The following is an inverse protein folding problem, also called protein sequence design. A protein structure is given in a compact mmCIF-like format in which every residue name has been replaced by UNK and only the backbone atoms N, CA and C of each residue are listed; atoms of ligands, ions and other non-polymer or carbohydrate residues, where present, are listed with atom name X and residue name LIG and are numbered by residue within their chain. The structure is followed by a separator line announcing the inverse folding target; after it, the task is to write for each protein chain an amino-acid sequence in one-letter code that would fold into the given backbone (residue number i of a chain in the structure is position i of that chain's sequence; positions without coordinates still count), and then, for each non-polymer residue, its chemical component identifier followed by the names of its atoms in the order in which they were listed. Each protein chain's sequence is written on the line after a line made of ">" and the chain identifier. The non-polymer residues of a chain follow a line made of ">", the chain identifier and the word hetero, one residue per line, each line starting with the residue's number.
data_IF_085529759390
#
_entry.id   IF_085529759390
#
_cell.length_a   1.000
_cell.length_b   1.000
_cell.length_c   1.000
_cell.angle_alpha   90.00
_cell.angle_beta   90.00
_cell.angle_gamma   90.00
#
_symmetry.space_group_name_H-M   'P 1'
#
loop_
_entity.id
_entity.type
_entity.pdbx_description
1 polymer ?
#
# COMPACT_ATOMS: atom_id res chain seq x y z
N UNK A 1 -11.25 -3.80 32.47
CA UNK A 1 -9.37 -3.54 32.41
C UNK A 1 -8.95 -2.91 31.28
N UNK A 2 -8.17 -2.32 31.20
CA UNK A 2 -7.53 -1.37 29.57
C UNK A 2 -6.38 -1.37 29.41
N UNK A 3 -5.76 -1.47 28.47
CA UNK A 3 -4.47 -1.29 27.74
C UNK A 3 -4.19 0.27 27.40
N UNK A 4 -3.40 0.94 27.43
CA UNK A 4 -3.61 2.24 27.31
C UNK A 4 -2.20 2.08 26.14
N UNK A 5 -2.22 2.45 24.90
CA UNK A 5 -0.92 2.31 23.87
C UNK A 5 -0.78 3.66 23.74
N UNK A 6 0.52 3.83 23.28
CA UNK A 6 1.45 4.98 22.25
C UNK A 6 2.26 3.96 21.10
N UNK A 7 2.24 4.47 20.01
CA UNK A 7 3.42 3.69 19.22
C UNK A 7 3.96 4.93 18.54
N UNK A 8 5.74 5.37 18.16
CA UNK A 8 5.94 6.01 17.30
C UNK A 8 6.41 4.68 15.94
N UNK A 9 6.79 5.17 14.85
CA UNK A 9 6.69 4.73 13.77
C UNK A 9 7.77 5.45 13.00
N UNK A 10 8.76 4.34 11.95
CA UNK A 10 10.10 4.64 11.23
C UNK A 10 9.56 5.34 10.19
N UNK A 11 8.24 6.12 10.07
CA UNK A 11 8.02 6.98 9.06
C UNK A 11 8.07 6.53 7.66
N UNK A 12 8.20 5.09 7.62
CA UNK A 12 8.07 4.81 5.72
C UNK A 12 6.48 4.39 5.45
N UNK A 13 6.62 4.25 3.87
CA UNK A 13 5.47 4.59 3.33
C UNK A 13 4.95 3.64 4.10
N UNK A 14 3.17 4.01 4.01
CA UNK A 14 1.74 3.67 4.59
C UNK A 14 1.85 1.85 3.85
N UNK A 15 1.78 0.78 5.58
CA UNK A 15 1.56 -0.64 5.35
C UNK A 15 3.35 -0.74 5.15
N UNK A 16 4.27 -0.11 4.98
CA UNK A 16 5.78 -0.58 5.14
C UNK A 16 6.69 -0.28 6.51
N UNK A 17 5.75 0.72 7.42
CA UNK A 17 6.25 1.36 8.60
C UNK A 17 6.61 0.23 9.68
N UNK A 18 7.52 0.25 10.36
CA UNK A 18 7.91 -0.72 11.47
C UNK A 18 7.81 0.38 12.65
N UNK A 19 7.49 -0.59 13.87
CA UNK A 19 7.17 0.27 15.00
C UNK A 19 8.40 0.42 15.27
N UNK A 20 9.39 1.88 15.99
CA UNK A 20 10.27 1.92 17.07
C UNK A 20 10.28 2.13 17.96
N UNK A 21 9.27 2.57 18.73
CA UNK A 21 8.44 3.23 20.40
C UNK A 21 7.68 2.60 20.21
N UNK A 22 7.38 2.22 21.52
CA UNK A 22 5.97 1.15 21.94
C UNK A 22 5.99 1.61 23.82
N UNK A 23 4.70 2.10 24.07
CA UNK A 23 4.67 2.36 25.36
C UNK A 23 3.14 1.64 25.66
N UNK A 24 3.07 0.63 26.23
CA UNK A 24 1.46 0.34 27.38
C UNK A 24 1.67 0.35 28.57
N UNK A 25 0.78 0.67 28.95
CA UNK A 25 0.09 1.26 30.60
C UNK A 25 -1.46 -0.19 30.59
N UNK A 26 -1.02 -1.08 31.41
CA UNK A 26 -2.08 -1.80 32.04
C UNK A 26 -3.16 -1.12 33.33
N UNK A 27 -4.33 -0.75 32.97
CA UNK A 27 -4.83 -0.06 33.92
C UNK A 27 -6.27 -0.51 33.96
N UNK A 28 -6.28 -0.94 35.32
CA UNK A 28 -7.25 -1.27 35.94
C UNK A 28 -8.92 -0.65 35.96
N UNK A 29 -9.23 0.18 36.43
CA UNK A 29 -9.66 1.49 36.07
C UNK A 29 -9.99 2.44 37.25
N UNK A 30 -8.89 2.46 38.26
CA UNK A 30 -8.29 2.62 39.61
C UNK A 30 -6.62 3.26 39.18
N UNK A 31 -5.85 2.24 39.23
CA UNK A 31 -4.35 2.13 39.38
C UNK A 31 -3.72 1.56 37.74
N UNK A 32 -2.49 1.64 37.60
CA UNK A 32 -1.46 0.91 37.04
C UNK A 32 -1.28 -0.31 37.84
N UNK A 33 -1.46 -1.45 36.73
CA UNK A 33 -1.15 -2.93 37.11
C UNK A 33 -0.15 -3.92 36.46
N UNK A 34 0.26 -2.72 35.25
CA UNK A 34 1.35 -3.43 34.85
C UNK A 34 1.89 -2.50 33.49
N UNK A 35 3.10 -2.24 33.38
CA UNK A 35 3.74 -0.93 32.33
C UNK A 35 4.58 -2.05 31.59
N UNK A 36 4.62 -1.70 29.87
CA UNK A 36 5.54 -2.15 28.95
C UNK A 36 6.07 -0.93 27.98
N UNK A 37 7.47 -0.48 28.18
CA UNK A 37 7.68 0.05 27.47
C UNK A 37 9.21 -0.03 26.49
N UNK A 38 9.51 -0.06 25.44
CA UNK A 38 10.46 -0.47 25.10
C UNK A 38 10.94 0.33 23.54
N UNK A 39 12.14 0.86 23.29
CA UNK A 39 12.33 1.35 21.98
C UNK A 39 12.55 0.05 20.88
N UNK A 40 12.04 -0.07 19.67
CA UNK A 40 12.25 -1.34 18.77
C UNK A 40 12.96 -1.04 18.08
N UNK A 41 13.79 -2.12 17.15
CA UNK A 41 14.56 -1.73 16.08
C UNK A 41 13.62 -2.76 15.07
N UNK A 42 13.45 -1.46 14.11
CA UNK A 42 12.70 -1.75 12.92
C UNK A 42 13.50 -2.51 11.65
N UNK A 43 14.66 -2.74 11.57
CA UNK A 43 15.45 -3.36 10.87
C UNK A 43 15.28 -2.87 9.30
N UNK A 44 15.31 -1.73 9.51
CA UNK A 44 15.25 -0.37 8.74
C UNK A 44 15.53 1.10 8.78
N UNK A 45 15.40 2.02 7.66
CA UNK A 45 15.66 3.71 8.12
C UNK A 45 14.60 4.32 8.87
N UNK A 46 14.87 5.14 9.49
CA UNK A 46 13.88 5.76 10.40
C UNK A 46 14.00 7.49 9.38
N UNK A 47 13.45 7.58 8.93
CA UNK A 47 13.24 8.93 8.14
C UNK A 47 13.59 10.29 9.01
N UNK A 48 14.51 11.17 8.09
CA UNK A 48 14.51 12.43 8.91
C UNK A 48 13.25 13.29 9.71
N UNK A 49 12.40 13.14 8.99
CA UNK A 49 11.00 13.69 9.80
C UNK A 49 10.99 12.94 11.52
N UNK A 50 11.16 12.12 11.12
CA UNK A 50 10.69 11.27 12.34
C UNK A 50 11.35 11.48 13.31
N UNK A 51 12.81 11.10 13.17
CA UNK A 51 13.74 11.44 13.75
C UNK A 51 14.37 12.89 14.50
N UNK A 52 13.46 13.96 13.86
CA UNK A 52 13.53 15.63 14.12
C UNK A 52 11.92 15.24 15.03
N UNK A 53 11.51 14.61 14.94
CA UNK A 53 9.66 14.90 15.59
C UNK A 53 10.04 14.00 16.90
N UNK A 54 10.51 12.86 16.95
CA UNK A 54 10.48 12.13 18.39
C UNK A 54 11.95 12.00 18.97
N UNK A 55 12.78 12.47 17.99
CA UNK A 55 14.19 12.59 18.94
C UNK A 55 14.69 11.54 18.77
N UNK A 56 14.51 9.83 18.34
CA UNK A 56 15.10 8.77 18.27
C UNK A 56 15.44 8.79 17.22
N UNK A 57 16.72 8.19 17.20
CA UNK A 57 17.90 8.26 15.92
C UNK A 57 18.21 6.67 15.78
N UNK A 58 18.74 6.17 14.61
CA UNK A 58 19.26 5.10 14.04
C UNK A 58 20.13 4.43 15.32
N UNK A 59 20.93 5.25 15.41
CA UNK A 59 21.82 4.51 16.80
C UNK A 59 21.17 3.95 17.83
N UNK A 60 19.71 4.74 18.49
CA UNK A 60 19.32 4.16 19.49
C UNK A 60 18.51 2.82 19.62
N UNK A 61 18.15 2.55 18.42
CA UNK A 61 17.03 1.40 18.12
C UNK A 61 17.73 0.26 17.44
N UNK A 62 19.20 0.51 17.12
CA UNK A 62 20.20 -0.31 16.47
C UNK A 62 20.75 -1.57 17.65
N UNK A 63 20.87 -1.34 18.89
CA UNK A 63 20.36 -2.54 19.94
C UNK A 63 19.28 -2.99 20.31
N UNK A 64 18.12 -2.08 20.20
CA UNK A 64 17.06 -2.25 20.73
C UNK A 64 16.47 -4.13 20.25
N UNK A 65 15.62 -4.49 20.85
CA UNK A 65 14.49 -5.88 20.75
C UNK A 65 14.23 -5.36 19.11
N UNK A 66 14.13 -6.34 18.39
CA UNK A 66 13.26 -6.84 17.30
C UNK A 66 11.97 -6.91 17.79
N UNK A 67 10.95 -6.06 16.88
CA UNK A 67 9.23 -6.98 17.05
C UNK A 67 8.92 -8.13 17.16
N UNK A 68 9.17 -8.90 16.90
CA UNK A 68 9.44 -10.30 17.21
C UNK A 68 9.51 -10.79 18.65
N UNK A 69 10.53 -10.14 18.99
CA UNK A 69 11.39 -10.50 20.36
C UNK A 69 10.67 -10.19 22.14
N UNK A 70 9.70 -8.84 21.67
CA UNK A 70 8.77 -8.15 22.22
C UNK A 70 7.24 -8.75 22.03
N UNK A 71 7.08 -9.16 20.77
CA UNK A 71 5.40 -9.49 20.17
C UNK A 71 4.65 -10.65 21.40
N UNK A 72 5.87 -11.38 22.40
CA UNK A 72 5.10 -12.50 23.56
C UNK A 72 4.68 -11.31 24.42
N UNK A 73 5.25 -10.31 24.90
CA UNK A 73 5.07 -9.67 25.87
C UNK A 73 3.81 -8.37 25.80
N UNK A 74 3.75 -7.93 24.41
CA UNK A 74 2.70 -7.19 24.19
C UNK A 74 1.25 -7.85 23.87
N UNK A 75 1.17 -9.05 23.60
CA UNK A 75 0.19 -10.05 23.79
C UNK A 75 -0.20 -10.28 25.64
N UNK A 76 0.70 -10.64 26.76
CA UNK A 76 0.70 -10.49 27.73
C UNK A 76 0.07 -9.76 28.33
N UNK A 77 0.52 -8.39 28.43
CA UNK A 77 0.57 -6.82 28.83
C UNK A 77 -0.86 -6.64 28.36
N UNK A 78 -1.66 -6.86 27.00
CA UNK A 78 -2.95 -6.47 26.65
C UNK A 78 -3.93 -8.01 26.24
N UNK A 79 -3.93 -8.82 27.02
CA UNK A 79 -4.85 -9.76 27.52
C UNK A 79 -5.56 -9.65 28.18
N UNK A 80 -7.19 -9.58 27.46
CA UNK A 80 -8.37 -9.74 28.27
C UNK A 80 -8.52 -7.77 28.54
N UNK A 81 -7.88 -7.38 27.40
CA UNK A 81 -8.39 -5.62 27.61
C UNK A 81 -8.87 -5.22 26.72
N UNK A 82 -9.60 -4.07 26.55
CA UNK A 82 -10.01 -3.32 26.00
C UNK A 82 -8.43 -2.25 25.44
N UNK A 83 -7.69 -1.92 24.42
CA UNK A 83 -7.06 -1.14 23.68
C UNK A 83 -7.16 0.07 23.69
N UNK A 84 -6.79 1.11 24.72
CA UNK A 84 -7.21 2.73 24.66
C UNK A 84 -6.34 3.37 24.07
N UNK A 85 -6.64 4.25 23.04
CA UNK A 85 -5.15 5.32 22.44
C UNK A 85 -5.86 6.56 22.00
N UNK A 86 -5.41 7.57 21.65
CA UNK A 86 -5.77 9.02 20.96
C UNK A 86 -5.54 8.63 19.85
N UNK A 87 -6.61 8.19 18.92
CA UNK A 87 -6.62 8.31 17.81
C UNK A 87 -5.76 6.41 17.04
N UNK A 88 -6.52 6.44 18.24
CA UNK A 88 -6.15 4.44 18.56
C UNK A 88 -6.27 3.64 17.13
N UNK A 89 -7.07 4.13 15.88
CA UNK A 89 -6.30 3.38 14.56
C UNK A 89 -5.24 2.84 14.00
N UNK A 90 -4.75 4.43 14.29
CA UNK A 90 -2.89 4.66 14.20
C UNK A 90 -2.42 3.00 14.93
N UNK A 91 -2.00 3.23 16.11
CA UNK A 91 -1.26 2.25 16.92
C UNK A 91 -1.65 0.57 17.29
N UNK A 92 -3.04 0.49 16.68
CA UNK A 92 -3.86 -0.85 16.49
C UNK A 92 -3.42 -0.89 15.03
N UNK A 93 -3.57 -0.54 13.67
CA UNK A 93 -2.86 -1.03 12.69
C UNK A 93 -1.35 -1.72 12.32
N UNK A 94 -0.57 -0.36 13.67
CA UNK A 94 0.57 -0.96 13.69
C UNK A 94 0.92 -1.95 14.04
N UNK A 95 0.70 -2.56 15.52
CA UNK A 95 0.31 -3.77 16.27
C UNK A 95 -0.22 -4.82 14.97
N UNK A 96 -1.32 -4.67 14.58
CA UNK A 96 -2.02 -5.53 13.60
C UNK A 96 -0.65 -6.06 12.84
N UNK A 97 -0.34 -5.16 11.81
CA UNK A 97 0.48 -5.71 10.79
C UNK A 97 1.56 -6.31 11.13
N UNK A 98 2.12 -5.56 12.44
CA UNK A 98 3.66 -6.24 12.81
C UNK A 98 3.12 -7.81 13.64
N UNK A 99 2.24 -8.07 13.69
CA UNK A 99 1.83 -9.48 14.25
C UNK A 99 1.84 -9.90 13.24
N UNK A 100 0.60 -9.90 12.00
CA UNK A 100 0.68 -10.31 10.71
C UNK A 100 1.70 -10.67 9.86
N UNK A 101 3.31 -10.35 10.38
CA UNK A 101 4.22 -10.81 9.62
C UNK A 101 4.63 -11.47 10.09
N UNK A 102 4.29 -11.71 11.53
CA UNK A 102 4.69 -13.12 12.21
C UNK A 102 3.59 -14.13 12.24
N UNK A 103 2.84 -14.19 11.13
CA UNK A 103 1.71 -15.42 10.95
C UNK A 103 0.67 -15.09 11.97
N UNK A 104 0.49 -13.94 12.71
CA UNK A 104 -0.65 -13.69 13.95
C UNK A 104 -1.69 -13.12 13.68
N UNK A 105 -2.82 -13.31 13.87
CA UNK A 105 -4.22 -11.80 13.65
C UNK A 105 -4.44 -11.61 14.65
N UNK A 106 -3.78 -10.51 14.99
CA UNK A 106 -3.96 -9.86 16.55
C UNK A 106 -5.48 -9.06 16.50
N UNK A 107 -6.18 -9.69 17.20
CA UNK A 107 -7.38 -8.66 17.45
C UNK A 107 -7.62 -8.66 18.41
N UNK A 108 -8.44 -7.15 18.97
CA UNK A 108 -8.43 -6.62 20.55
C UNK A 108 -9.41 -5.67 20.08
N UNK A 109 -10.96 -5.45 20.96
CA UNK A 109 -11.11 -4.10 21.22
C UNK A 109 -10.58 -3.01 20.98
N UNK A 110 -11.00 -1.97 20.63
CA UNK A 110 -10.23 -0.83 20.51
C UNK A 110 -11.35 0.35 20.60
N UNK A 111 -10.71 1.68 21.61
CA UNK A 111 -10.96 3.03 22.40
C UNK A 111 -10.63 3.68 22.00
N UNK A 112 -10.95 4.61 21.23
CA UNK A 112 -10.54 5.91 20.90
C UNK A 112 -10.82 7.14 22.00
N UNK A 113 -9.96 7.68 22.45
CA UNK A 113 -10.08 8.90 23.39
C UNK A 113 -10.75 10.29 22.66
N UNK A 114 -10.41 10.25 21.55
CA UNK A 114 -11.13 11.33 20.78
C UNK A 114 -12.29 12.08 20.41
N UNK A 115 -13.13 10.52 20.47
CA UNK A 115 -14.77 10.98 19.74
C UNK A 115 -15.15 11.30 21.73
N UNK A 116 -14.60 10.05 22.37
CA UNK A 116 -15.32 10.55 23.70
C UNK A 116 -14.99 12.03 24.60
N UNK A 117 -13.63 12.08 24.15
CA UNK A 117 -13.16 13.37 24.38
C UNK A 117 -14.17 14.94 23.93
N UNK A 118 -14.81 14.40 22.38
CA UNK A 118 -15.38 15.45 21.98
C UNK A 118 -16.84 15.51 22.59
N UNK A 119 -17.13 14.67 23.04
CA UNK A 119 -19.03 14.40 23.53
C UNK A 119 -18.75 14.91 25.18
N UNK A 120 -17.82 14.43 25.66
CA UNK A 120 -17.80 14.44 27.10
C UNK A 120 -17.05 15.91 27.77
N UNK A 121 -16.48 16.67 26.83
CA UNK A 121 -15.61 17.96 27.12
C UNK A 121 -15.95 19.05 25.64
N UNK A 122 -17.17 19.05 25.35
CA UNK A 122 -17.36 19.90 24.38
C UNK A 122 -16.34 20.96 24.05
N UNK A 123 -16.58 21.67 22.86
CA UNK A 123 -16.26 23.00 22.84
C UNK A 123 -14.49 22.96 22.90
N UNK A 124 -13.71 22.07 22.83
CA UNK A 124 -12.31 22.18 22.97
C UNK A 124 -11.58 22.88 21.37
N UNK A 125 -10.70 23.77 21.56
CA UNK A 125 -10.16 24.41 20.37
C UNK A 125 -9.31 23.20 19.44
N UNK A 126 -9.05 22.41 19.62
CA UNK A 126 -8.01 21.05 19.23
C UNK A 126 -8.34 19.61 20.23
N UNK A 127 -8.50 18.81 19.74
CA UNK A 127 -8.49 17.17 20.12
C UNK A 127 -7.42 16.37 19.92
N UNK A 128 -6.26 17.44 19.63
CA UNK A 128 -4.70 16.80 18.92
C UNK A 128 -4.21 16.46 20.56
N UNK A 129 -3.70 15.48 21.02
CA UNK A 129 -3.40 15.11 22.45
C UNK A 129 -2.71 16.32 23.35
N UNK A 130 -1.32 16.74 22.58
CA UNK A 130 -1.05 17.74 22.98
C UNK A 130 -1.40 19.06 23.59
N UNK A 131 -2.55 19.52 22.64
CA UNK A 131 -3.34 20.82 22.90
C UNK A 131 -4.56 20.43 24.05
N UNK A 132 -5.20 19.48 24.35
CA UNK A 132 -6.39 19.34 24.59
C UNK A 132 -5.95 18.88 26.29
N UNK A 133 -4.44 17.86 26.00
CA UNK A 133 -4.30 17.77 27.70
C UNK A 133 -3.74 19.00 28.49
N UNK A 134 -2.76 19.98 27.15
CA UNK A 134 -2.64 21.49 27.70
C UNK A 134 -4.14 22.28 28.66
N UNK A 135 -5.19 22.23 27.59
CA UNK A 135 -6.11 23.16 27.75
C UNK A 135 -6.71 22.49 29.33
N UNK A 136 -6.87 21.22 29.42
CA UNK A 136 -7.21 20.23 30.57
C UNK A 136 -6.26 20.22 32.11
N UNK A 137 -5.46 20.95 31.86
CA UNK A 137 -3.63 21.09 33.13
C UNK A 137 -3.70 19.72 32.91
N UNK A 138 -3.26 18.44 32.01
CA UNK A 138 -2.91 17.63 32.43
C UNK A 138 -1.30 17.77 31.82
N UNK A 139 -0.33 17.30 32.42
CA UNK A 139 1.06 17.69 32.55
C UNK A 139 1.45 16.34 31.15
N UNK A 140 2.07 16.52 29.93
CA UNK A 140 2.68 15.81 29.06
C UNK A 140 4.51 16.02 28.85
N UNK A 141 4.78 15.54 29.59
CA UNK A 141 6.50 15.38 29.24
C UNK A 141 7.05 14.83 28.86
N UNK A 142 8.01 14.52 27.87
CA UNK A 142 8.28 13.67 26.28
C UNK A 142 7.22 13.49 25.56
N UNK A 143 6.94 14.38 25.18
CA UNK A 143 5.87 14.89 23.80
C UNK A 143 6.80 14.30 22.52
N UNK A 144 6.05 13.04 21.50
CA UNK A 144 6.70 12.68 20.93
C UNK A 144 7.32 11.23 21.66
N UNK A 145 7.60 10.98 22.39
CA UNK A 145 7.71 9.69 22.96
C UNK A 145 6.41 8.69 23.51
N UNK A 146 6.80 7.64 23.37
CA UNK A 146 5.33 6.39 23.45
C UNK A 146 5.05 6.44 24.66
N UNK A 147 6.21 6.30 25.64
CA UNK A 147 5.94 6.71 26.94
C UNK A 147 5.36 7.65 27.26
N UNK A 148 5.65 8.90 26.84
CA UNK A 148 4.87 10.23 27.37
C UNK A 148 3.57 10.72 26.93
N UNK A 149 3.56 9.88 25.74
CA UNK A 149 2.12 10.01 24.81
C UNK A 149 1.21 9.10 25.44
N UNK A 150 1.13 8.01 25.81
CA UNK A 150 0.39 7.24 26.33
C UNK A 150 0.25 7.31 27.79
N UNK A 151 1.30 8.15 28.65
CA UNK A 151 0.94 8.44 29.61
C UNK A 151 -0.06 9.73 29.71
N UNK A 152 0.23 10.62 28.90
CA UNK A 152 -1.31 11.68 29.38
C UNK A 152 -2.28 11.82 28.64
N UNK A 153 -2.22 10.48 27.49
CA UNK A 153 -3.59 9.71 27.42
C UNK A 153 -4.27 8.79 28.24
N UNK A 154 -3.37 8.34 29.26
CA UNK A 154 -3.96 7.43 30.54
C UNK A 154 -4.21 8.74 31.04
N UNK A 155 -4.26 9.45 32.00
CA UNK A 155 -4.40 10.67 32.27
C UNK A 155 -5.75 11.00 31.66
N UNK A 156 -5.70 11.51 30.80
CA UNK A 156 -6.80 11.92 30.09
C UNK A 156 -8.13 10.95 29.84
N UNK A 157 -7.80 9.50 29.76
CA UNK A 157 -8.65 8.70 29.92
C UNK A 157 -9.39 8.31 31.07
N UNK A 158 -8.19 8.87 32.24
CA UNK A 158 -8.71 8.53 34.35
C UNK A 158 -10.24 9.83 33.79
N UNK A 159 -10.29 11.21 33.12
CA UNK A 159 -11.07 12.17 33.13
C UNK A 159 -12.51 12.13 32.51
N UNK A 160 -11.85 10.91 31.57
CA UNK A 160 -13.11 10.52 30.46
C UNK A 160 -13.70 9.43 31.39
N UNK A 161 -13.19 8.66 32.27
CA UNK A 161 -14.08 7.96 32.61
C UNK A 161 -15.18 8.89 34.11
N UNK A 162 -14.27 9.56 34.31
CA UNK A 162 -14.87 9.92 35.65
C UNK A 162 -16.06 11.21 35.15
N UNK A 163 -16.23 11.69 33.87
CA UNK A 163 -17.16 12.67 33.62
C UNK A 163 -18.12 11.92 33.10
N UNK A 164 -17.81 10.38 32.30
CA UNK A 164 -19.11 9.69 31.91
C UNK A 164 -19.82 8.61 32.49
N UNK A 165 -20.40 9.88 33.22
CA UNK A 165 -21.93 9.94 34.42
C UNK A 165 -22.77 8.77 33.74
N UNK A 166 -23.02 8.70 32.07
CA UNK A 166 -23.82 8.38 31.37
C UNK A 166 -23.42 6.42 31.00
N UNK A 167 -22.57 6.15 31.82
CA UNK A 167 -21.57 4.48 31.26
C UNK A 167 -21.66 4.38 29.61
N UNK A 168 -21.50 5.51 29.02
CA UNK A 168 -20.85 5.17 27.54
C UNK A 168 -19.91 4.39 27.25
N UNK A 169 -18.79 4.92 28.00
CA UNK A 169 -17.22 4.08 27.72
C UNK A 169 -17.90 2.36 28.17
N UNK A 170 -18.97 2.32 28.86
CA UNK A 170 -19.00 0.92 29.34
C UNK A 170 -19.68 0.31 27.74
N UNK A 171 -21.31 0.84 27.82
CA UNK A 171 -21.83 0.70 26.76
C UNK A 171 -21.33 0.43 25.48
N UNK A 172 -20.28 1.34 24.89
CA UNK A 172 -19.29 1.19 23.59
C UNK A 172 -18.19 -0.16 23.50
N UNK A 173 -17.90 -0.23 24.42
CA UNK A 173 -17.25 -2.03 24.86
C UNK A 173 -18.23 -2.66 24.99
N UNK A 174 -19.33 -2.82 25.24
CA UNK A 174 -20.39 -3.82 25.18
C UNK A 174 -20.52 -3.97 23.69
N UNK A 175 -20.89 -2.78 22.92
CA UNK A 175 -21.38 -2.75 21.73
C UNK A 175 -20.37 -3.36 20.71
N UNK A 176 -19.43 -2.93 21.13
CA UNK A 176 -18.07 -3.27 20.27
C UNK A 176 -17.46 -4.79 20.17
N UNK A 177 -18.01 -5.55 21.65
CA UNK A 177 -17.86 -6.93 21.35
C UNK A 177 -19.22 -7.23 20.52
N UNK A 178 -19.97 -7.28 20.49
CA UNK A 178 -21.58 -7.66 19.98
C UNK A 178 -22.21 -6.75 18.52
N UNK A 179 -21.29 -6.07 17.84
CA UNK A 179 -21.93 -5.23 16.91
C UNK A 179 -21.52 -5.52 15.77
N UNK A 180 -21.97 -6.16 14.53
CA UNK A 180 -21.97 -6.39 13.03
C UNK A 180 -22.06 -5.00 12.71
N UNK A 181 -21.71 -3.32 12.82
CA UNK A 181 -22.28 -2.28 12.47
C UNK A 181 -21.67 -2.47 10.67
N UNK A 182 -22.31 -1.57 9.87
CA UNK A 182 -21.86 -1.47 8.63
C UNK A 182 -20.34 -0.76 8.19
N UNK A 183 -20.63 0.32 9.26
CA UNK A 183 -19.66 0.91 9.18
C UNK A 183 -18.03 0.45 9.86
N UNK A 184 -18.05 -0.49 10.95
CA UNK A 184 -17.10 -2.10 11.27
C UNK A 184 -16.93 -2.48 10.47
N UNK A 185 -17.82 -3.11 9.66
CA UNK A 185 -17.73 -4.36 8.59
C UNK A 185 -16.83 -2.91 7.26
N UNK A 186 -16.98 -1.88 7.08
CA UNK A 186 -16.30 -1.33 5.51
C UNK A 186 -14.61 -1.00 6.23
N UNK A 187 -14.84 -0.58 8.30
CA UNK A 187 -13.31 -0.80 8.63
C UNK A 187 -12.90 -2.19 8.05
N UNK A 188 -12.82 -3.21 8.33
CA UNK A 188 -12.53 -4.60 8.49
C UNK A 188 -12.51 -4.83 7.56
N UNK A 189 -13.29 -4.60 6.33
CA UNK A 189 -13.07 -4.81 5.25
C UNK A 189 -12.00 -4.18 4.36
N UNK A 190 -11.24 -2.92 4.61
CA UNK A 190 -10.64 -2.45 3.72
C UNK A 190 -8.90 -2.00 4.48
N UNK A 191 -9.25 -2.19 5.90
CA UNK A 191 -7.56 -1.85 6.70
C UNK A 191 -6.86 -2.46 6.38
N UNK A 192 -7.15 -3.73 5.51
CA UNK A 192 -5.73 -4.37 5.15
C UNK A 192 -5.41 -4.38 3.68
N UNK A 193 -6.45 -3.50 3.04
CA UNK A 193 -6.35 -3.25 1.11
C UNK A 193 -5.22 -2.72 0.74
N UNK A 194 -4.18 -2.68 0.49
CA UNK A 194 -3.17 -2.12 0.00
C UNK A 194 -3.44 -1.07 -0.69
N UNK A 195 -2.38 0.11 -1.02
CA UNK A 195 -2.61 1.44 -1.49
C UNK A 195 -1.96 0.92 -3.51
N UNK A 196 -1.98 -0.16 -4.09
CA UNK A 196 -1.17 -0.20 -5.15
C UNK A 196 -2.22 -0.63 -6.37
N UNK A 197 -1.73 -0.75 -7.13
CA UNK A 197 -2.16 -0.93 -8.35
C UNK A 197 -2.56 -2.58 -8.34
N UNK A 198 -3.60 -3.17 -8.88
CA UNK A 198 -3.96 -4.77 -8.83
C UNK A 198 -5.23 -4.96 -9.23
N UNK A 199 -5.85 -5.77 -9.67
CA UNK A 199 -6.87 -6.56 -9.15
C UNK A 199 -7.60 -6.59 -8.10
N UNK A 200 -8.55 -6.27 -7.85
CA UNK A 200 -9.58 -6.59 -6.86
C UNK A 200 -10.87 -7.30 -6.69
N UNK A 201 -11.54 -7.95 -5.95
CA UNK A 201 -12.34 -9.12 -6.35
C UNK A 201 -13.11 -8.91 -4.76
N UNK A 202 -14.64 -8.29 -4.95
CA UNK A 202 -15.41 -8.35 -4.00
C UNK A 202 -16.49 -9.82 -3.94
N UNK A 203 -16.15 -10.56 -2.76
CA UNK A 203 -17.12 -11.39 -2.88
C UNK A 203 -17.96 -11.61 -1.66
N UNK A 204 -19.26 -12.44 -1.94
CA UNK A 204 -20.32 -12.57 -1.08
C UNK A 204 -19.88 -13.97 0.17
N UNK A 205 -20.38 -13.97 1.13
CA UNK A 205 -19.93 -15.03 2.33
C UNK A 205 -19.58 -16.51 1.56
N UNK A 206 -20.60 -17.10 0.46
CA UNK A 206 -20.25 -18.02 -0.10
C UNK A 206 -19.12 -17.72 -1.02
N UNK A 207 -17.97 -16.98 -0.87
CA UNK A 207 -16.74 -16.67 -1.89
C UNK A 207 -17.21 -16.93 -3.03
N UNK A 208 -18.02 -16.33 -3.59
CA UNK A 208 -18.28 -15.98 -5.62
C UNK A 208 -17.96 -14.48 -4.96
N UNK A 209 -17.26 -14.56 -6.37
CA UNK A 209 -16.95 -12.70 -7.25
C UNK A 209 -18.23 -12.26 -7.34
N UNK A 210 -18.80 -11.65 -6.77
CA UNK A 210 -19.97 -10.64 -7.32
C UNK A 210 -19.49 -9.30 -8.01
N UNK A 211 -18.10 -8.80 -7.72
CA UNK A 211 -17.63 -7.63 -8.55
C UNK A 211 -16.04 -7.91 -8.69
N UNK A 212 -15.49 -7.18 -9.78
CA UNK A 212 -14.32 -7.38 -10.01
C UNK A 212 -13.66 -6.22 -11.11
N UNK A 213 -12.59 -6.14 -10.44
CA UNK A 213 -12.02 -4.42 -11.84
C UNK A 213 -10.77 -4.43 -11.76
N UNK A 214 -9.97 -3.76 -12.85
CA UNK A 214 -8.46 -3.66 -12.42
C UNK A 214 -8.58 -2.07 -11.83
N UNK A 215 -7.69 -1.84 -10.93
CA UNK A 215 -7.59 -0.89 -10.01
C UNK A 215 -6.29 0.09 -9.85
N UNK A 216 -6.26 1.62 -10.36
CA UNK A 216 -4.86 1.86 -10.04
C UNK A 216 -4.69 1.91 -8.32
N UNK A 217 -5.27 1.77 -7.66
CA UNK A 217 -5.45 1.54 -6.13
C UNK A 217 -6.43 0.83 -5.08
N UNK A 218 -6.03 -0.15 -4.80
CA UNK A 218 -7.27 -1.01 -4.22
C UNK A 218 -7.75 -0.69 -3.26
N UNK A 219 -6.96 0.16 -2.06
CA UNK A 219 -7.78 0.72 -0.88
C UNK A 219 -8.47 1.57 -1.41
N UNK A 220 -7.55 2.82 -2.17
CA UNK A 220 -8.85 3.77 -2.28
C UNK A 220 -10.19 3.64 -3.48
N UNK A 221 -10.36 2.51 -4.19
CA UNK A 221 -10.80 2.25 -5.01
C UNK A 221 -12.12 1.42 -3.89
N UNK A 222 -11.96 0.86 -2.91
CA UNK A 222 -12.24 0.43 -2.24
C UNK A 222 -13.26 0.80 -1.37
N UNK A 223 -12.36 1.70 -0.45
CA UNK A 223 -13.12 2.47 0.00
C UNK A 223 -14.24 3.73 -0.93
N UNK A 224 -14.02 4.24 -1.88
CA UNK A 224 -14.42 4.51 -2.71
C UNK A 224 -16.15 3.95 -3.14
N UNK A 225 -16.05 2.46 -3.47
CA UNK A 225 -17.23 1.20 -3.63
C UNK A 225 -17.93 1.92 -2.14
N UNK A 226 -17.55 1.50 -1.29
CA UNK A 226 -18.87 2.02 0.23
C UNK A 226 -19.14 3.29 0.43
N UNK A 227 -18.40 4.31 0.27
CA UNK A 227 -18.60 5.77 -0.04
C UNK A 227 -19.51 5.97 -0.79
N UNK A 228 -19.73 5.53 -1.87
CA UNK A 228 -20.50 5.93 -3.08
C UNK A 228 -22.40 5.72 -2.96
N UNK A 229 -22.89 6.95 -3.07
CA UNK A 229 -23.90 6.84 -3.07
C UNK A 229 -25.13 6.43 -4.49
N UNK A 230 -24.25 6.16 -5.02
CA UNK A 230 -24.54 5.45 -6.88
C UNK A 230 -25.43 4.01 -6.73
N UNK A 231 -26.16 4.15 -7.07
CA UNK A 231 -27.01 3.05 -6.75
C UNK A 231 -26.25 1.47 -7.53
N UNK A 232 -25.86 1.64 -8.43
CA UNK A 232 -24.67 0.63 -9.17
C UNK A 232 -23.85 -0.14 -7.96
N UNK A 233 -23.83 0.11 -6.86
CA UNK A 233 -22.61 0.40 -5.56
C UNK A 233 -23.44 -0.73 -4.69
N UNK A 234 -24.88 -0.63 -4.53
CA UNK A 234 -26.07 -0.93 -3.28
C UNK A 234 -25.42 -2.52 -3.45
N UNK A 235 -25.67 -3.22 -4.64
CA UNK A 235 -25.94 -4.88 -4.43
C UNK A 235 -24.37 -5.16 -3.61
N UNK A 236 -23.51 -4.41 -4.05
CA UNK A 236 -21.80 -5.12 -3.63
C UNK A 236 -21.58 -4.63 -2.56
N UNK A 237 -22.45 -3.42 -2.15
CA UNK A 237 -22.59 -2.99 -0.66
C UNK A 237 -23.15 -3.71 0.30
N UNK A 238 -23.96 -4.25 -0.05
CA UNK A 238 -24.84 -5.67 0.74
C UNK A 238 -24.22 -6.82 0.81
N UNK A 239 -24.07 -7.24 -0.43
CA UNK A 239 -23.63 -8.60 -0.05
C UNK A 239 -21.54 -8.86 0.22
N UNK A 240 -20.89 -8.22 -0.20
CA UNK A 240 -20.07 -8.45 0.07
C UNK A 240 -19.27 -8.93 1.68
N UNK A 241 -18.44 -9.53 1.80
CA UNK A 241 -18.19 -10.24 3.24
C UNK A 241 -16.88 -10.75 3.00
N UNK A 242 -16.26 -10.30 1.93
CA UNK A 242 -14.29 -10.55 1.57
C UNK A 242 -14.08 -9.51 0.52
N UNK A 243 -12.80 -9.37 0.74
CA UNK A 243 -12.15 -8.93 -0.55
C UNK A 243 -10.64 -9.11 -0.68
N UNK A 244 -10.79 -9.88 -1.50
CA UNK A 244 -9.35 -10.22 -2.07
C UNK A 244 -8.75 -9.49 -3.41
N UNK A 245 -7.70 -9.66 -3.49
CA UNK A 245 -6.65 -8.76 -4.28
C UNK A 245 -5.72 -9.64 -5.28
N UNK A 246 -5.09 -9.21 -6.20
CA UNK A 246 -3.99 -9.76 -7.48
C UNK A 246 -3.01 -8.03 -7.29
N UNK A 247 -1.92 -8.34 -6.57
CA UNK A 247 -1.09 -7.21 -7.55
C UNK A 247 -0.74 -7.18 -8.69
N UNK A 248 -0.58 -5.66 -9.64
CA UNK A 248 -0.09 -6.37 -11.10
C UNK A 248 1.38 -5.56 -10.88
N UNK A 249 1.88 -4.81 -9.73
CA UNK A 249 3.32 -4.25 -9.95
C UNK A 249 3.41 -3.32 -11.00
N UNK A 250 3.43 -3.99 -12.40
CA UNK A 250 3.07 -2.62 -13.36
C UNK A 250 2.26 -2.64 -14.21
N UNK A 251 2.18 -1.49 -14.90
CA UNK A 251 0.72 -1.19 -15.96
C UNK A 251 1.33 -2.81 -17.74
N UNK A 252 2.68 -3.18 -17.62
CA UNK A 252 2.62 -4.33 -18.67
C UNK A 252 2.05 -5.78 -17.85
N UNK A 253 2.03 -5.80 -16.69
CA UNK A 253 1.49 -7.28 -16.26
C UNK A 253 0.18 -7.26 -15.87
N UNK A 254 -0.02 -6.04 -15.49
CA UNK A 254 -2.20 -5.75 -15.87
C UNK A 254 -2.34 -6.02 -16.95
N UNK A 255 -1.85 -5.40 -18.29
CA UNK A 255 -2.44 -5.40 -19.43
C UNK A 255 -2.47 -7.17 -19.64
N UNK A 256 -1.44 -7.57 -19.02
CA UNK A 256 -1.09 -8.93 -19.93
C UNK A 256 -2.37 -10.21 -19.36
N UNK A 257 -2.41 -10.00 -18.19
CA UNK A 257 -3.23 -10.15 -17.22
C UNK A 257 -4.69 -9.84 -17.86
N UNK A 258 -5.37 -8.77 -18.27
CA UNK A 258 -6.25 -8.38 -18.74
C UNK A 258 -6.27 -9.40 -20.39
N UNK A 259 -5.15 -9.62 -21.11
CA UNK A 259 -5.63 -9.98 -22.29
C UNK A 259 -5.61 -11.54 -22.38
N UNK A 260 -4.84 -12.11 -20.85
CA UNK A 260 -5.18 -13.35 -20.89
C UNK A 260 -6.49 -13.72 -20.31
N UNK A 261 -7.26 -12.72 -19.82
CA UNK A 261 -8.50 -12.51 -19.70
C UNK A 261 -9.59 -12.38 -20.83
N UNK A 262 -8.99 -12.18 -22.02
CA UNK A 262 -9.64 -11.29 -23.46
C UNK A 262 -10.75 -10.48 -22.88
N UNK A 263 -10.00 -9.59 -21.90
CA UNK A 263 -10.73 -8.22 -21.83
C UNK A 263 -10.17 -7.12 -22.49
N UNK A 264 -10.84 -6.50 -23.03
CA UNK A 264 -9.86 -5.75 -24.00
C UNK A 264 -10.22 -3.96 -23.69
N UNK A 265 -9.13 -3.17 -23.32
CA UNK A 265 -9.69 -1.76 -22.85
C UNK A 265 -8.85 -1.01 -23.70
N UNK A 266 -9.80 -0.69 -24.75
CA UNK A 266 -9.42 0.58 -25.71
C UNK A 266 -8.40 1.99 -24.58
N UNK A 267 -7.48 1.92 -25.16
CA UNK A 267 -6.62 3.04 -24.94
C UNK A 267 -5.80 4.29 -26.20
N UNK A 268 -6.48 5.35 -25.89
CA UNK A 268 -6.43 6.25 -26.46
C UNK A 268 -4.92 6.60 -26.08
N UNK A 269 -4.45 7.18 -26.89
CA UNK A 269 -2.57 7.70 -26.89
C UNK A 269 -2.85 8.77 -28.30
N UNK A 270 -3.63 10.00 -27.67
CA UNK A 270 -3.68 11.04 -28.80
C UNK A 270 -2.11 11.72 -28.91
N UNK A 271 -1.22 11.61 -28.14
CA UNK A 271 -0.30 12.66 -28.33
C UNK A 271 1.19 11.50 -28.81
N UNK A 272 2.69 11.85 -29.87
CA UNK A 272 3.33 10.78 -30.30
C UNK A 272 4.31 11.52 -29.82
N UNK A 273 5.54 11.13 -29.87
CA UNK A 273 6.99 12.00 -30.20
C UNK A 273 7.50 11.60 -31.53
N UNK A 274 7.91 12.76 -31.99
CA UNK A 274 8.67 12.89 -33.89
C UNK A 274 9.93 13.61 -33.48
N UNK A 275 10.54 13.32 -34.27
CA UNK A 275 12.27 14.03 -34.63
C UNK A 275 12.01 14.90 -35.94
N UNK A 276 11.74 15.99 -36.10
CA UNK A 276 12.19 16.82 -36.88
C UNK A 276 13.14 18.23 -36.24
N UNK A 277 13.52 18.49 -37.59
CA UNK A 277 14.85 19.85 -37.25
C UNK A 277 15.96 19.45 -36.23
N UNK A 278 16.34 18.22 -36.32
CA UNK A 278 17.16 17.68 -35.10
C UNK A 278 16.95 17.36 -33.58
N UNK A 279 15.42 17.86 -33.34
CA UNK A 279 15.05 17.93 -32.02
C UNK A 279 14.11 17.01 -32.31
N UNK A 280 13.57 16.76 -30.86
CA UNK A 280 12.21 15.45 -30.12
C UNK A 280 11.27 16.45 -30.20
N UNK A 281 10.04 16.23 -30.82
CA UNK A 281 8.73 16.95 -30.13
C UNK A 281 7.82 16.14 -29.84
N UNK A 282 6.96 16.72 -28.84
CA UNK A 282 5.59 15.82 -28.95
C UNK A 282 4.01 17.23 -29.65
N UNK A 283 3.63 16.12 -30.03
CA UNK A 283 2.65 16.58 -30.70
C UNK A 283 1.33 15.55 -30.57
N UNK A 284 0.00 16.09 -31.28
CA UNK A 284 -1.17 15.70 -31.27
C UNK A 284 -1.50 14.71 -32.55
N UNK A 285 -1.20 13.32 -32.14
CA UNK A 285 -1.24 12.48 -33.50
C UNK A 285 -2.16 12.79 -34.29
N UNK A 286 -3.54 13.11 -33.92
CA UNK A 286 -4.33 13.79 -35.19
C UNK A 286 -3.60 14.98 -36.15
N UNK A 287 -2.44 15.84 -35.63
CA UNK A 287 -1.62 16.89 -36.45
C UNK A 287 -1.13 16.51 -37.33
N UNK A 288 -0.39 14.64 -37.48
CA UNK A 288 0.47 14.17 -38.25
C UNK A 288 -0.44 12.73 -38.85
N UNK A 289 -0.30 13.37 -40.38
CA UNK A 289 -0.96 12.22 -41.46
C UNK A 289 -0.64 11.29 -41.80
N UNK A 290 1.36 11.93 -41.94
CA UNK A 290 2.15 10.96 -42.50
C UNK A 290 3.18 10.44 -42.30
N UNK A 291 3.44 11.01 -40.95
CA UNK A 291 4.75 10.33 -39.98
C UNK A 291 3.84 9.38 -39.16
N UNK A 292 4.65 8.38 -38.95
CA UNK A 292 4.17 7.62 -37.81
C UNK A 292 5.52 7.66 -36.39
N UNK A 293 4.74 7.89 -35.20
CA UNK A 293 5.02 8.76 -34.15
C UNK A 293 6.19 6.89 -33.80
N UNK A 294 7.04 7.75 -33.27
CA UNK A 294 8.26 6.98 -32.72
C UNK A 294 7.69 6.32 -31.08
N UNK A 295 7.02 6.89 -30.66
CA UNK A 295 6.53 6.41 -29.12
C UNK A 295 5.14 7.36 -28.87
N UNK A 296 4.42 6.54 -28.25
CA UNK A 296 3.00 7.43 -27.23
C UNK A 296 2.56 7.18 -26.50
N UNK A 297 1.83 8.75 -26.33
CA UNK A 297 1.56 8.89 -24.87
C UNK A 297 -0.34 9.14 -24.44
N UNK A 298 -0.35 9.15 -23.20
CA UNK A 298 -1.68 9.14 -22.75
C UNK A 298 -1.63 11.07 -22.64
N UNK A 299 -0.74 11.78 -22.08
CA UNK A 299 -0.79 13.21 -22.26
C UNK A 299 0.20 13.85 -22.86
N UNK A 300 0.36 15.15 -22.91
CA UNK A 300 1.73 15.86 -23.66
C UNK A 300 2.69 15.96 -22.50
N UNK A 301 2.34 15.94 -21.28
CA UNK A 301 3.43 15.94 -20.12
C UNK A 301 4.08 14.52 -20.23
N UNK A 302 3.57 13.87 -19.96
CA UNK A 302 4.36 12.18 -20.32
C UNK A 302 5.40 11.84 -21.31
N UNK A 303 4.83 13.09 -22.33
CA UNK A 303 5.61 12.97 -23.64
C UNK A 303 6.76 14.09 -23.25
N UNK A 304 6.53 14.88 -23.27
CA UNK A 304 7.37 16.20 -22.29
C UNK A 304 8.75 15.27 -21.76
N UNK A 305 8.17 14.78 -20.59
CA UNK A 305 9.42 13.89 -19.85
C UNK A 305 9.81 12.74 -20.41
N UNK A 306 9.79 12.14 -21.34
CA UNK A 306 10.15 11.49 -22.20
C UNK A 306 11.24 12.33 -23.54
N UNK A 307 11.17 13.43 -23.85
CA UNK A 307 11.59 14.52 -24.44
C UNK A 307 12.79 14.68 -23.74
N UNK A 308 12.54 14.83 -22.86
CA UNK A 308 13.62 15.55 -21.68
C UNK A 308 14.74 14.58 -21.30
N UNK A 309 13.88 13.26 -20.94
CA UNK A 309 14.85 11.66 -20.98
C UNK A 309 15.91 11.57 -21.53
N UNK A 310 15.25 11.82 -22.91
CA UNK A 310 15.95 11.45 -23.91
C UNK A 310 16.90 12.21 -24.67
N UNK A 311 16.61 13.65 -24.28
CA UNK A 311 17.50 14.74 -24.50
C UNK A 311 18.72 15.19 -23.66
N UNK A 312 18.21 13.79 -22.25
CA UNK A 312 19.39 14.15 -20.91
C UNK A 312 20.78 12.98 -21.63
N UNK A 313 20.65 12.17 -22.46
CA UNK A 313 21.22 11.13 -23.39
C UNK A 313 21.61 11.45 -24.76
N UNK A 314 23.13 11.68 -24.50
CA UNK A 314 23.80 12.24 -25.83
C UNK A 314 23.45 11.17 -27.02
N UNK A 315 23.49 10.23 -26.84
CA UNK A 315 23.48 8.72 -27.79
C UNK A 315 22.27 8.65 -28.30
N UNK A 316 21.30 9.75 -28.01
CA UNK A 316 19.69 9.30 -28.73
C UNK A 316 19.84 11.06 -29.71
N UNK A 317 21.04 11.79 -29.38
CA UNK A 317 21.00 12.77 -30.46
C UNK A 317 20.73 12.59 -31.92
N UNK A 318 21.16 11.29 -32.27
CA UNK A 318 21.24 10.80 -33.27
C UNK A 318 19.71 9.53 -33.18
N UNK A 319 18.44 10.14 -33.94
CA UNK A 319 17.14 8.84 -34.02
C UNK A 319 17.20 7.66 -33.95
N UNK A 320 18.24 7.47 -35.07
CA UNK A 320 18.52 5.57 -35.50
C UNK A 320 19.19 5.34 -34.73
N UNK A 321 20.07 5.53 -33.32
CA UNK A 321 20.19 5.49 -31.89
C UNK A 321 18.84 4.68 -31.20
N UNK A 322 18.39 5.73 -30.87
CA UNK A 322 16.78 5.67 -30.42
C UNK A 322 15.75 4.77 -30.82
N UNK A 323 15.48 4.79 -32.29
CA UNK A 323 15.02 3.40 -33.01
C UNK A 323 15.72 1.67 -32.77
N UNK A 324 16.85 1.98 -33.23
CA UNK A 324 17.39 0.70 -32.55
C UNK A 324 17.41 0.49 -31.49
N UNK A 325 17.32 1.15 -30.16
CA UNK A 325 17.31 0.43 -28.90
C UNK A 325 16.10 -0.01 -28.27
N UNK A 326 14.65 0.55 -28.95
CA UNK A 326 13.79 0.46 -28.97
C UNK A 326 12.90 -0.51 -30.24
N UNK A 327 14.20 -1.07 -31.08
CA UNK A 327 13.45 -1.95 -31.94
C UNK A 327 13.48 -3.88 -31.40
N UNK A 328 12.03 -4.47 -30.98
CA UNK A 328 12.15 -5.69 -31.24
C UNK A 328 11.43 -5.96 -32.15
N UNK A 329 10.77 -5.95 -33.40
CA UNK A 329 10.05 -6.56 -34.46
C UNK A 329 10.41 -7.80 -34.90
N UNK A 330 12.10 -7.98 -34.96
CA UNK A 330 12.25 -9.29 -35.33
C UNK A 330 13.04 -10.36 -33.93
N UNK A 331 13.04 -10.08 -32.79
CA UNK A 331 13.47 -10.71 -31.44
C UNK A 331 12.50 -11.94 -31.46
N UNK A 332 13.52 -12.60 -31.04
CA UNK A 332 13.22 -13.95 -30.36
C UNK A 332 13.98 -14.10 -28.81
N UNK A 333 13.72 -13.60 -27.64
CA UNK A 333 14.24 -13.44 -26.60
C UNK A 333 13.45 -13.76 -24.90
N UNK A 334 14.35 -13.99 -24.08
CA UNK A 334 13.41 -13.98 -22.92
C UNK A 334 13.64 -12.16 -22.18
N UNK A 335 12.42 -12.06 -21.90
CA UNK A 335 13.02 -10.54 -21.11
C UNK A 335 12.52 -10.55 -19.61
N UNK A 336 13.32 -10.25 -19.01
CA UNK A 336 13.68 -10.36 -17.69
C UNK A 336 12.95 -9.07 -16.94
N UNK A 337 12.18 -8.96 -16.13
CA UNK A 337 11.54 -8.01 -15.54
C UNK A 337 10.97 -7.73 -13.57
N UNK A 338 10.66 -6.60 -13.16
CA UNK A 338 9.81 -6.81 -11.76
C UNK A 338 8.95 -7.32 -12.24
N UNK A 339 8.46 -7.93 -11.22
CA UNK A 339 6.76 -9.03 -10.66
C UNK A 339 6.04 -8.29 -10.07
N UNK A 340 5.17 -9.13 -9.57
CA UNK A 340 4.22 -8.03 -8.84
C UNK A 340 4.06 -7.82 -7.47
N UNK A 341 5.00 -8.33 -6.95
CA UNK A 341 5.29 -8.19 -5.42
C UNK A 341 6.91 -8.23 -5.46
N UNK A 342 7.35 -7.73 -4.30
CA UNK A 342 8.76 -7.85 -3.97
C UNK A 342 9.44 -9.44 -3.97
N UNK A 343 10.50 -9.75 -4.69
CA UNK A 343 11.06 -10.73 -4.18
C UNK A 343 10.86 -11.53 -5.79
N UNK A 344 9.18 -11.34 -6.10
CA UNK A 344 8.83 -12.23 -7.33
C UNK A 344 9.19 -11.04 -8.66
N UNK A 345 9.99 -11.79 -9.59
CA UNK A 345 10.43 -11.21 -11.22
C UNK A 345 9.27 -11.53 -12.14
N UNK A 346 9.00 -11.10 -13.29
CA UNK A 346 8.17 -11.19 -14.43
C UNK A 346 9.25 -11.93 -15.51
N UNK A 347 9.06 -12.95 -16.08
CA UNK A 347 9.74 -13.88 -17.80
C UNK A 347 8.68 -13.17 -18.85
N UNK A 348 8.71 -12.33 -19.94
CA UNK A 348 8.40 -12.41 -21.21
C UNK A 348 8.97 -13.56 -22.12
N UNK A 349 8.64 -13.96 -23.32
CA UNK A 349 8.47 -14.44 -24.01
C UNK A 349 8.03 -14.08 -25.23
N UNK A 350 9.37 -13.35 -25.97
CA UNK A 350 9.25 -12.39 -27.34
C UNK A 350 9.34 -13.49 -28.64
N UNK A 351 8.70 -13.93 -29.51
CA UNK A 351 8.25 -14.15 -30.40
C UNK A 351 8.16 -13.46 -31.76
N UNK A 352 9.19 -13.34 -32.53
CA UNK A 352 8.98 -12.46 -34.18
C UNK A 352 8.43 -11.23 -33.40
N UNK A 353 9.41 -10.40 -32.37
CA UNK A 353 8.64 -9.37 -31.82
C UNK A 353 6.99 -8.92 -31.22
N UNK A 354 7.03 -10.52 -31.09
CA UNK A 354 5.69 -10.47 -30.25
C UNK A 354 5.71 -10.87 -28.72
N UNK A 355 4.98 -10.67 -27.68
CA UNK A 355 4.99 -11.78 -26.93
C UNK A 355 3.90 -12.40 -26.96
N UNK A 356 4.38 -13.66 -26.94
CA UNK A 356 3.43 -14.82 -27.07
C UNK A 356 3.16 -15.44 -25.36
N UNK A 357 3.98 -15.00 -24.66
CA UNK A 357 3.60 -15.94 -23.58
C UNK A 357 4.67 -15.13 -22.26
N UNK A 358 3.64 -14.67 -20.75
CA UNK A 358 4.33 -14.36 -19.59
C UNK A 358 4.48 -15.26 -18.78
N UNK A 359 5.48 -15.09 -17.35
CA UNK A 359 5.00 -15.51 -16.34
C UNK A 359 5.98 -15.15 -14.95
N UNK A 360 5.83 -15.61 -13.65
CA UNK A 360 6.45 -15.28 -12.78
C UNK A 360 6.96 -16.34 -12.60
N UNK A 361 8.41 -15.94 -11.70
CA UNK A 361 9.11 -16.48 -11.23
C UNK A 361 10.27 -15.69 -9.89
N UNK A 362 10.50 -16.64 -8.75
CA UNK A 362 11.50 -16.00 -7.67
C UNK A 362 12.93 -16.29 -7.47
N UNK A 363 13.32 -17.29 -8.01
CA UNK A 363 14.65 -17.92 -8.49
C UNK A 363 15.14 -18.41 -9.93
N UNK A 364 15.76 -17.73 -10.12
CA UNK A 364 16.72 -17.83 -11.73
C UNK A 364 16.56 -19.44 -12.06
N UNK A 365 16.94 -20.17 -11.08
CA UNK A 365 16.75 -21.80 -11.64
C UNK A 365 15.32 -22.29 -12.54
N UNK A 366 14.24 -21.36 -11.90
CA UNK A 366 12.80 -22.05 -12.34
C UNK A 366 13.17 -21.49 -13.97
N UNK A 367 13.63 -20.52 -15.10
CA UNK A 367 13.69 -20.00 -16.16
C UNK A 367 14.65 -20.97 -16.67
N UNK A 368 15.84 -21.59 -16.78
CA UNK A 368 16.59 -21.89 -16.73
C UNK A 368 16.93 -22.52 -18.29
N UNK A 369 15.45 -23.73 -18.44
CA UNK A 369 15.44 -24.29 -19.43
C UNK A 369 14.37 -24.29 -19.95
N UNK A 370 13.77 -24.58 -21.09
CA UNK A 370 12.26 -24.78 -21.55
C UNK A 370 11.10 -25.39 -21.64
N UNK A 371 11.58 -26.77 -21.05
CA UNK A 371 10.63 -27.46 -19.97
C UNK A 371 10.29 -26.66 -18.41
N UNK A 372 11.02 -26.09 -18.35
CA UNK A 372 10.63 -25.51 -16.63
C UNK A 372 10.16 -24.09 -17.14
N UNK A 373 10.24 -22.99 -18.16
CA UNK A 373 9.24 -22.40 -18.77
C UNK A 373 8.15 -22.54 -19.40
N UNK A 374 8.12 -23.43 -19.86
CA UNK A 374 6.83 -24.83 -20.35
C UNK A 374 5.59 -24.08 -19.28
N UNK A 375 6.46 -24.77 -18.05
CA UNK A 375 5.16 -25.31 -16.95
C UNK A 375 4.44 -23.86 -16.16
N UNK A 376 5.43 -22.68 -16.64
CA UNK A 376 5.38 -21.23 -16.12
C UNK A 376 4.62 -20.26 -16.45
N UNK A 377 5.23 -20.64 -18.25
CA UNK A 377 4.22 -19.77 -19.13
C UNK A 377 2.55 -19.78 -19.18
N UNK A 378 2.28 -17.99 -19.17
CA UNK A 378 0.55 -18.18 -19.52
C UNK A 378 0.72 -17.71 -21.19
N UNK A 379 -0.23 -18.36 -21.85
CA UNK A 379 0.09 -17.96 -23.00
C UNK A 379 -1.03 -17.31 -23.43
N UNK A 380 -0.48 -16.14 -24.44
CA UNK A 380 -1.36 -15.17 -24.39
C UNK A 380 -2.32 -15.62 -25.97
N UNK A 381 -3.94 -15.17 -25.69
CA UNK A 381 -4.51 -15.72 -27.23
C UNK A 381 -4.69 -14.79 -28.15
N UNK A 382 -4.46 -13.55 -27.84
CA UNK A 382 -4.57 -12.29 -28.27
C UNK A 382 -3.29 -11.59 -28.90
N UNK A 383 -2.77 -11.28 -30.15
CA UNK A 383 -1.74 -10.60 -30.65
C UNK A 383 -1.72 -9.14 -30.12
N UNK A 384 -0.48 -9.25 -29.01
CA UNK A 384 0.46 -8.19 -28.27
C UNK A 384 0.40 -7.16 -28.68
N UNK A 385 -0.02 -6.39 -30.17
CA UNK A 385 0.24 -5.29 -30.75
C UNK A 385 -0.39 -4.20 -29.84
N UNK A 386 -1.05 -4.52 -28.76
CA UNK A 386 -1.59 -3.02 -27.97
C UNK A 386 -0.67 -2.95 -26.84
N UNK A 387 0.34 -3.94 -27.14
CA UNK A 387 1.86 -3.50 -25.75
C UNK A 387 3.09 -2.96 -26.32
N UNK A 388 3.32 -2.91 -27.68
CA UNK A 388 3.85 -2.67 -28.45
C UNK A 388 4.27 -1.24 -27.68
N UNK A 389 3.67 -0.18 -28.02
CA UNK A 389 4.25 1.28 -27.25
C UNK A 389 4.80 0.83 -25.76
N UNK A 390 4.28 0.59 -25.00
CA UNK A 390 4.57 0.34 -23.21
C UNK A 390 5.79 -0.57 -23.03
N UNK A 391 6.37 -1.35 -23.97
CA UNK A 391 7.49 -2.09 -24.65
C UNK A 391 8.54 -1.68 -24.87
N UNK A 392 8.24 -0.36 -25.62
CA UNK A 392 9.33 0.32 -26.27
C UNK A 392 9.94 1.28 -25.56
N UNK A 393 8.36 2.04 -24.48
CA UNK A 393 8.69 2.51 -23.19
C UNK A 393 9.86 2.01 -22.01
N UNK A 394 9.47 0.78 -21.93
CA UNK A 394 10.33 -0.08 -20.94
C UNK A 394 11.43 -0.43 -21.21
N UNK A 395 11.79 -0.16 -22.55
CA UNK A 395 13.56 -0.94 -22.81
C UNK A 395 14.01 0.49 -22.86
N UNK A 396 13.56 1.64 -23.39
CA UNK A 396 14.32 3.09 -23.11
C UNK A 396 14.51 3.00 -22.20
N UNK A 397 13.56 2.77 -21.05
CA UNK A 397 14.14 3.11 -19.88
C UNK A 397 15.04 2.08 -18.95
N UNK A 398 15.08 1.06 -19.55
CA UNK A 398 15.74 -0.20 -18.94
C UNK A 398 14.91 -1.42 -17.69
N UNK A 399 14.01 -1.33 -17.77
CA UNK A 399 13.19 -2.23 -17.05
C UNK A 399 13.53 -3.58 -17.37
N UNK A 400 13.60 -4.31 -18.25
CA UNK A 400 14.33 -5.15 -18.95
C UNK A 400 15.54 -5.26 -19.14
N UNK A 401 15.99 -7.03 -18.28
CA UNK A 401 16.97 -7.50 -18.63
C UNK A 401 16.71 -8.70 -19.88
N UNK A 402 17.33 -8.89 -21.50
CA UNK A 402 17.27 -9.66 -22.33
C UNK A 402 18.16 -10.81 -22.67
N UNK A 403 17.54 -11.90 -22.53
CA UNK A 403 18.34 -13.11 -22.46
C UNK A 403 18.09 -13.58 -23.82
N UNK A 404 19.18 -14.53 -24.43
CA UNK A 404 18.09 -15.61 -25.33
C UNK A 404 17.08 -16.64 -25.06
N UNK A 405 16.46 -17.23 -25.78
CA UNK A 405 15.56 -18.00 -25.22
C UNK A 405 16.41 -19.50 -24.71
N UNK A 406 16.14 -19.53 -24.04
CA UNK A 406 17.21 -21.13 -23.13
C UNK A 406 16.90 -22.22 -23.83
N UNK A 407 17.57 -23.10 -24.20
CA UNK A 407 17.56 -24.35 -24.99
C UNK A 407 16.94 -25.42 -24.43
#
# INVERSE_FOLDING_TARGET
>A
MYSIIDIESNGAGYRNECIIDIAIYRYDGQKITDQFISLVNPEGDITPFVQKLTSITPKMVKTAPKFHEIAKRVIEITQNTTLVGHNIDFDYRMLRQSFKRLGYDFKINTLDTIPLAKKLIPDEVSYSLGKLVKSLGIPLTNHHRADGDARATLELFKLLISKDTENEIIQKQHEETNAKTYINKIKQLTQDLPNEKGFVYFQDEAGKIIFSDYVQDINKFSKKVFNSKSKKWEQVQKDVEQINFELTGTDIIAKLILNSKKVKKKEVLPFGLYFRNNKYVVEKNTLNKTEKAILKFRSFTQGAKAVQFIGAQEEYNDVNVLKQKIEFRKRNELWLGTGRKLGEKLFLIIENGKVISFGFYELFTQIQTLSKLAKLKIDLQLSSTDLNNELQLALLRGDFETLPLPK
#
